data_IF_546570521952
#
_entry.id   IF_546570521952
#
_cell.length_a   1.000
_cell.length_b   1.000
_cell.length_c   1.000
_cell.angle_alpha   90.00
_cell.angle_beta   90.00
_cell.angle_gamma   90.00
#
_symmetry.space_group_name_H-M   'P 1'
#
loop_
_entity.id
_entity.type
_entity.pdbx_description
1 polymer ?
#
# COMPACT_ATOMS: atom_id res chain seq x y z
N UNK A 1 4.67 40.78 4.53
CA UNK A 1 3.73 40.24 4.20
C UNK A 1 3.18 39.09 4.76
N UNK A 2 2.38 39.55 5.35
CA UNK A 2 1.29 38.31 6.19
C UNK A 2 0.48 37.55 5.30
N UNK A 3 1.12 35.97 5.75
CA UNK A 3 0.19 35.24 4.96
C UNK A 3 -0.92 34.87 5.63
N UNK A 4 -2.37 35.21 4.97
CA UNK A 4 -3.48 34.87 5.72
C UNK A 4 -3.83 33.05 5.75
N UNK A 5 -3.95 32.81 7.24
CA UNK A 5 -4.34 30.97 7.44
C UNK A 5 -5.93 31.05 7.15
N UNK A 6 -6.28 30.71 5.69
CA UNK A 6 -7.67 30.73 5.35
C UNK A 6 -7.87 29.15 5.11
N UNK A 7 -7.71 28.41 6.57
CA UNK A 7 -8.31 26.69 5.97
C UNK A 7 -9.35 26.28 5.59
N UNK A 8 -10.05 26.06 5.17
CA UNK A 8 -11.34 25.20 4.92
C UNK A 8 -10.96 24.36 6.48
N UNK A 9 -11.93 24.69 7.21
CA UNK A 9 -12.43 24.15 8.10
C UNK A 9 -12.92 22.18 8.11
N UNK A 10 -11.84 21.62 8.00
CA UNK A 10 -11.73 20.13 8.08
C UNK A 10 -12.60 20.24 9.96
N UNK A 11 -13.51 20.56 10.38
CA UNK A 11 -14.04 20.15 11.79
C UNK A 11 -15.27 20.06 11.45
N UNK A 12 -16.09 19.14 11.68
CA UNK A 12 -17.62 18.59 11.94
C UNK A 12 -17.44 17.28 12.68
N UNK A 13 -16.90 17.02 14.21
CA UNK A 13 -17.13 16.29 14.83
C UNK A 13 -17.99 15.86 15.71
N UNK A 14 -19.85 15.61 14.75
CA UNK A 14 -20.68 15.72 14.89
C UNK A 14 -21.95 15.39 14.19
N UNK A 15 -22.03 14.22 13.53
CA UNK A 15 -22.72 13.09 13.50
C UNK A 15 -22.20 11.60 13.59
N UNK A 16 -22.67 11.36 14.98
CA UNK A 16 -22.75 9.66 15.05
C UNK A 16 -23.44 9.09 13.81
N UNK A 17 -22.72 8.26 13.03
CA UNK A 17 -22.94 7.27 12.40
C UNK A 17 -23.22 6.36 12.98
N UNK A 18 -24.54 6.30 13.43
CA UNK A 18 -25.16 4.78 13.88
C UNK A 18 -24.51 4.07 12.76
N UNK A 19 -24.20 2.97 13.35
CA UNK A 19 -23.37 1.59 12.94
C UNK A 19 -24.87 1.53 12.06
N UNK A 20 -24.77 0.63 10.92
CA UNK A 20 -25.81 -0.32 10.25
C UNK A 20 -25.16 -1.03 10.90
N UNK A 21 -25.84 -2.16 12.32
CA UNK A 21 -26.01 -3.47 12.68
C UNK A 21 -25.82 -4.11 11.04
N UNK A 22 -24.68 -4.11 10.46
CA UNK A 22 -24.53 -5.14 9.64
C UNK A 22 -23.39 -6.01 10.70
N UNK A 23 -23.56 -6.59 11.60
CA UNK A 23 -23.43 -8.06 12.13
C UNK A 23 -22.83 -8.97 11.05
N UNK A 24 -21.47 -8.74 10.56
CA UNK A 24 -21.13 -9.63 9.84
C UNK A 24 -21.19 -10.83 10.82
N UNK A 25 -21.00 -11.54 11.15
CA UNK A 25 -21.06 -13.36 11.83
C UNK A 25 -19.77 -13.35 11.91
N UNK A 26 -19.19 -13.11 12.98
CA UNK A 26 -17.93 -13.74 13.35
C UNK A 26 -17.76 -15.58 12.55
N UNK A 27 -18.10 -15.59 11.48
CA UNK A 27 -18.37 -16.96 10.56
C UNK A 27 -18.64 -16.76 9.25
N UNK A 28 -18.85 -15.18 8.98
CA UNK A 28 -19.60 -15.37 7.45
C UNK A 28 -18.31 -15.83 6.22
N UNK A 29 -18.22 -17.33 6.10
CA UNK A 29 -17.19 -17.63 4.90
C UNK A 29 -17.48 -16.47 3.77
N UNK A 30 -16.24 -15.71 2.97
CA UNK A 30 -17.20 -15.09 2.22
C UNK A 30 -17.86 -16.29 0.96
N UNK A 31 -18.94 -16.26 0.81
CA UNK A 31 -19.85 -16.75 -0.24
C UNK A 31 -18.73 -17.49 -1.07
N UNK A 32 -18.84 -18.38 -1.65
CA UNK A 32 -17.77 -18.58 -2.98
C UNK A 32 -18.08 -18.01 -3.99
N UNK A 33 -17.41 -16.94 -4.63
CA UNK A 33 -17.10 -16.29 -5.97
C UNK A 33 -17.10 -17.34 -7.29
N UNK A 34 -18.42 -17.76 -7.45
CA UNK A 34 -18.95 -18.16 -8.25
C UNK A 34 -18.08 -17.82 -10.10
N UNK A 35 -17.54 -19.02 -10.76
CA UNK A 35 -16.22 -18.76 -11.56
C UNK A 35 -17.14 -18.13 -12.35
N UNK A 36 -16.45 -17.24 -13.15
CA UNK A 36 -16.57 -16.81 -14.53
C UNK A 36 -16.91 -17.93 -15.79
N UNK A 37 -17.85 -17.57 -16.48
CA UNK A 37 -18.26 -18.87 -17.14
C UNK A 37 -18.06 -18.61 -18.30
N UNK A 38 -17.63 -16.88 -19.06
CA UNK A 38 -17.37 -15.99 -20.09
C UNK A 38 -16.17 -15.01 -19.87
N UNK A 39 -15.87 -14.62 -20.97
CA UNK A 39 -15.16 -13.41 -20.77
C UNK A 39 -15.71 -12.01 -20.31
N UNK A 40 -17.38 -12.10 -20.91
CA UNK A 40 -18.30 -11.21 -20.10
C UNK A 40 -18.37 -11.37 -18.70
N UNK A 41 -17.99 -12.20 -17.83
CA UNK A 41 -18.28 -12.24 -16.67
C UNK A 41 -16.84 -11.80 -16.07
N UNK A 42 -15.77 -11.25 -16.62
CA UNK A 42 -14.61 -11.16 -16.11
C UNK A 42 -14.38 -10.05 -15.32
N UNK A 43 -15.00 -8.67 -15.68
CA UNK A 43 -14.81 -7.72 -15.60
C UNK A 43 -15.36 -7.49 -13.63
N UNK A 44 -16.78 -8.23 -13.63
CA UNK A 44 -17.69 -7.97 -12.14
C UNK A 44 -16.82 -9.04 -11.66
N UNK A 45 -15.88 -10.06 -12.09
CA UNK A 45 -15.44 -11.19 -11.11
C UNK A 45 -14.04 -10.78 -10.57
N UNK A 46 -13.18 -10.12 -11.39
CA UNK A 46 -11.93 -9.12 -11.07
C UNK A 46 -12.26 -8.06 -10.01
N UNK A 47 -13.61 -7.67 -9.81
CA UNK A 47 -13.76 -6.39 -8.90
C UNK A 47 -13.99 -7.19 -7.56
N UNK A 48 -14.65 -8.31 -7.83
CA UNK A 48 -14.84 -9.19 -6.42
C UNK A 48 -13.52 -9.38 -6.25
N UNK A 49 -12.56 -10.00 -7.09
CA UNK A 49 -11.35 -10.61 -6.33
C UNK A 49 -10.70 -9.37 -5.76
N UNK A 50 -10.80 -8.12 -6.28
CA UNK A 50 -10.12 -6.70 -5.35
C UNK A 50 -10.73 -6.90 -4.29
N UNK A 51 -11.82 -7.19 -3.89
CA UNK A 51 -12.22 -6.43 -2.88
C UNK A 51 -12.06 -7.79 -1.33
N UNK A 52 -12.04 -9.20 -1.94
CA UNK A 52 -11.26 -10.24 -1.55
C UNK A 52 -9.59 -9.80 -0.54
N UNK A 53 -9.09 -9.47 -1.86
CA UNK A 53 -7.72 -8.81 -1.09
C UNK A 53 -7.58 -7.96 -0.66
N UNK A 54 -8.67 -6.91 -0.85
CA UNK A 54 -8.61 -5.42 0.41
C UNK A 54 -9.24 -5.75 1.67
N UNK A 55 -9.81 -7.07 2.13
CA UNK A 55 -9.68 -8.06 3.07
C UNK A 55 -8.95 -9.02 3.40
N UNK A 56 -8.10 -8.80 3.33
CA UNK A 56 -6.87 -10.07 3.33
C UNK A 56 -7.19 -11.33 3.00
N UNK A 57 -8.44 -11.41 2.33
CA UNK A 57 -8.49 -13.01 1.53
C UNK A 57 -7.26 -13.05 0.28
N UNK A 58 -6.35 -13.16 0.83
CA UNK A 58 -5.40 -12.90 0.04
C UNK A 58 -5.20 -14.63 -1.56
N UNK A 59 -5.55 -15.18 -0.59
CA UNK A 59 -5.42 -17.16 -0.34
C UNK A 59 -6.87 -17.32 -1.80
N UNK A 60 -7.81 -16.74 -1.80
CA UNK A 60 -9.45 -16.66 -2.24
C UNK A 60 -8.40 -15.61 -3.82
N UNK A 61 -8.43 -14.84 -3.28
CA UNK A 61 -7.93 -13.40 -4.43
C UNK A 61 -6.94 -14.45 -5.47
N UNK A 62 -5.85 -14.71 -4.64
CA UNK A 62 -4.81 -15.05 -6.01
C UNK A 62 -5.32 -16.28 -6.81
N UNK A 63 -6.25 -17.43 -5.96
CA UNK A 63 -6.50 -18.39 -6.74
C UNK A 63 -7.57 -17.99 -7.92
N UNK A 64 -8.62 -17.16 -7.03
CA UNK A 64 -9.72 -16.56 -8.20
C UNK A 64 -8.75 -15.75 -9.19
N UNK A 65 -7.83 -15.10 -9.43
CA UNK A 65 -6.98 -14.40 -10.37
C UNK A 65 -6.45 -15.66 -11.48
N UNK A 66 -6.27 -16.57 -10.66
CA UNK A 66 -5.20 -17.47 -11.61
C UNK A 66 -6.38 -18.30 -12.75
N UNK A 67 -7.49 -18.21 -12.40
CA UNK A 67 -8.82 -19.18 -12.92
C UNK A 67 -8.94 -17.75 -13.89
N UNK A 68 -8.92 -16.46 -13.82
CA UNK A 68 -9.42 -15.46 -14.41
C UNK A 68 -7.96 -15.19 -15.64
N UNK A 69 -7.38 -15.66 -15.07
CA UNK A 69 -6.02 -15.56 -16.51
C UNK A 69 -6.52 -16.49 -17.02
N UNK A 70 -6.97 -17.85 -16.78
CA UNK A 70 -6.88 -19.21 -17.97
C UNK A 70 -8.43 -19.16 -18.54
N UNK A 71 -9.56 -18.31 -18.30
CA UNK A 71 -10.53 -18.37 -18.50
C UNK A 71 -10.41 -16.95 -19.70
N UNK A 72 -10.02 -15.94 -19.35
CA UNK A 72 -9.42 -14.57 -20.38
C UNK A 72 -8.23 -15.15 -21.12
N UNK A 73 -7.69 -15.92 -21.16
CA UNK A 73 -6.64 -17.00 -22.42
C UNK A 73 -7.97 -17.86 -23.08
N UNK A 74 -8.51 -18.69 -22.39
CA UNK A 74 -9.76 -19.88 -23.08
C UNK A 74 -10.50 -18.32 -24.61
N UNK A 75 -10.68 -17.62 -23.69
CA UNK A 75 -11.75 -16.52 -24.46
C UNK A 75 -11.12 -15.42 -25.42
N UNK A 76 -9.30 -15.53 -25.53
CA UNK A 76 -8.78 -14.46 -26.14
C UNK A 76 -9.38 -13.33 -25.40
N UNK A 77 -9.69 -12.92 -24.17
CA UNK A 77 -9.71 -11.38 -24.04
C UNK A 77 -8.76 -10.99 -23.09
N UNK A 78 -7.72 -10.19 -24.08
CA UNK A 78 -6.43 -8.97 -23.80
C UNK A 78 -6.98 -8.50 -22.29
N UNK A 79 -7.94 -7.73 -22.07
CA UNK A 79 -8.07 -6.76 -21.35
C UNK A 79 -8.85 -7.82 -20.23
N UNK A 80 -9.36 -8.59 -20.10
CA UNK A 80 -9.12 -9.59 -18.88
C UNK A 80 -7.94 -10.21 -18.71
N UNK A 81 -7.24 -10.72 -19.74
CA UNK A 81 -5.70 -11.06 -18.98
C UNK A 81 -4.91 -10.14 -18.83
N UNK A 82 -4.83 -8.49 -19.31
CA UNK A 82 -4.32 -7.37 -18.76
C UNK A 82 -4.76 -7.52 -16.87
N UNK A 83 -5.75 -7.35 -16.77
CA UNK A 83 -6.52 -6.94 -15.66
C UNK A 83 -6.27 -8.08 -14.78
N UNK A 84 -6.78 -9.16 -14.90
CA UNK A 84 -6.45 -10.44 -13.76
C UNK A 84 -4.78 -10.48 -13.58
N UNK A 85 -3.82 -10.75 -14.55
CA UNK A 85 -2.58 -10.33 -14.24
C UNK A 85 -1.99 -9.41 -13.21
N UNK A 86 -2.52 -8.15 -13.62
CA UNK A 86 -2.21 -6.75 -12.94
C UNK A 86 -2.78 -7.26 -11.36
N UNK A 87 -3.81 -7.84 -11.32
CA UNK A 87 -4.43 -7.73 -9.99
C UNK A 87 -3.70 -8.84 -9.06
N UNK A 88 -3.44 -10.30 -9.86
CA UNK A 88 -2.46 -11.42 -9.55
C UNK A 88 -0.79 -10.16 -8.82
N UNK A 89 -0.61 -9.65 -9.56
CA UNK A 89 0.70 -8.80 -8.68
C UNK A 89 0.48 -8.17 -7.84
N UNK A 90 -0.42 -7.57 -7.73
CA UNK A 90 -0.82 -6.78 -6.74
C UNK A 90 -1.03 -7.44 -5.36
N UNK A 91 -2.26 -8.83 -4.78
CA UNK A 91 -2.19 -10.30 -4.23
C UNK A 91 -0.75 -10.75 -3.87
N UNK A 92 0.34 -10.95 -5.43
CA UNK A 92 1.50 -11.46 -4.68
C UNK A 92 1.97 -10.87 -3.61
N UNK A 93 2.04 -9.67 -4.42
CA UNK A 93 3.11 -8.23 -3.48
C UNK A 93 2.52 -7.70 -2.32
N UNK A 94 1.10 -8.30 -1.63
CA UNK A 94 0.41 -8.21 -0.43
C UNK A 94 1.20 -9.48 0.49
N UNK A 95 1.31 -10.81 -0.62
CA UNK A 95 1.75 -11.79 -0.05
C UNK A 95 3.51 -11.76 0.59
N UNK A 96 3.82 -11.00 -0.15
CA UNK A 96 5.52 -10.75 -0.32
C UNK A 96 5.84 -11.80 -1.03
N UNK A 97 5.31 -12.12 -2.26
CA UNK A 97 5.57 -12.74 -3.27
C UNK A 97 6.12 -11.59 -4.56
N UNK A 98 7.00 -10.97 -4.05
CA UNK A 98 7.55 -9.61 -4.79
C UNK A 98 8.44 -10.34 -6.27
N UNK A 99 9.05 -11.74 -6.79
CA UNK A 99 9.23 -11.86 -7.85
C UNK A 99 8.19 -11.90 -8.77
N UNK A 100 7.30 -12.71 -8.15
CA UNK A 100 5.84 -12.83 -8.76
C UNK A 100 5.12 -11.61 -9.12
N UNK A 101 4.91 -11.00 -8.64
CA UNK A 101 4.19 -9.76 -8.48
C UNK A 101 5.13 -8.79 -9.44
N UNK A 102 6.37 -9.03 -9.96
CA UNK A 102 6.75 -8.26 -10.87
C UNK A 102 6.52 -8.83 -12.28
N UNK A 103 6.77 -10.51 -12.37
CA UNK A 103 6.66 -11.06 -13.12
C UNK A 103 5.13 -10.67 -13.97
N UNK A 104 4.30 -10.77 -12.83
CA UNK A 104 2.67 -10.61 -13.42
C UNK A 104 2.59 -9.20 -13.84
N UNK A 105 2.90 -8.56 -13.53
CA UNK A 105 3.00 -6.57 -13.38
C UNK A 105 3.59 -6.53 -14.94
N UNK A 106 4.75 -6.97 -15.41
CA UNK A 106 5.68 -6.81 -17.00
C UNK A 106 4.68 -7.69 -17.81
N UNK A 107 4.04 -9.14 -17.01
CA UNK A 107 3.23 -9.60 -18.36
C UNK A 107 2.09 -9.08 -18.72
N UNK A 108 1.13 -8.13 -17.71
CA UNK A 108 0.54 -7.52 -17.72
C UNK A 108 0.65 -5.85 -19.12
N UNK A 109 1.56 -5.32 -18.27
CA UNK A 109 2.27 -4.57 -19.18
C UNK A 109 2.15 -5.00 -21.01
N UNK A 110 3.06 -5.79 -21.26
CA UNK A 110 3.62 -6.85 -22.63
C UNK A 110 2.10 -6.68 -23.50
N UNK A 111 0.93 -7.51 -22.16
CA UNK A 111 -0.46 -7.51 -22.78
C UNK A 111 -1.00 -6.21 -23.03
N UNK A 112 -0.79 -4.69 -22.46
CA UNK A 112 -1.72 -3.97 -22.51
C UNK A 112 -1.39 -3.29 -23.76
N UNK A 113 0.43 -3.12 -24.06
CA UNK A 113 1.02 -2.63 -25.26
C UNK A 113 0.64 -3.34 -26.15
N UNK A 114 -0.08 -4.50 -26.71
CA UNK A 114 -0.41 -5.16 -27.95
C UNK A 114 -2.02 -5.25 -27.68
N UNK A 115 -2.75 -4.95 -27.30
CA UNK A 115 -4.23 -4.77 -26.68
C UNK A 115 -5.04 -3.82 -27.46
N UNK A 116 -4.62 -2.52 -27.78
CA UNK A 116 -5.57 -1.38 -28.42
C UNK A 116 -5.65 -0.71 -27.28
N UNK A 117 -5.60 -0.92 -26.10
CA UNK A 117 -6.57 -0.23 -24.91
C UNK A 117 -5.87 1.05 -25.06
N UNK A 118 -5.86 2.24 -24.95
CA UNK A 118 -6.03 3.45 -24.31
C UNK A 118 -4.99 3.83 -23.22
N UNK A 119 -3.74 3.89 -23.34
CA UNK A 119 -2.52 4.13 -22.88
C UNK A 119 -2.41 4.65 -21.46
N UNK A 120 -3.19 5.82 -21.71
CA UNK A 120 -3.59 6.94 -20.75
C UNK A 120 -4.90 6.70 -19.73
N UNK A 121 -5.70 5.32 -20.31
CA UNK A 121 -6.69 4.99 -19.73
C UNK A 121 -7.24 4.35 -18.55
N UNK A 122 -8.22 4.28 -17.80
CA UNK A 122 -8.38 3.50 -16.53
C UNK A 122 -7.49 1.92 -16.15
N UNK A 123 -7.31 1.18 -17.24
CA UNK A 123 -7.26 0.12 -17.16
C UNK A 123 -5.47 0.11 -17.01
N UNK A 124 -5.14 1.12 -17.78
CA UNK A 124 -3.21 1.65 -17.53
C UNK A 124 -3.51 1.77 -16.38
N UNK A 125 -3.59 3.16 -15.71
CA UNK A 125 -3.66 3.76 -14.81
C UNK A 125 -3.54 2.78 -13.51
N UNK A 126 -4.72 1.94 -13.49
CA UNK A 126 -4.88 0.83 -12.75
C UNK A 126 -3.72 0.05 -12.60
N UNK A 127 -3.02 -0.63 -13.45
CA UNK A 127 -1.38 -1.33 -13.98
C UNK A 127 -0.69 -0.74 -13.46
N UNK A 128 -0.35 0.85 -13.79
CA UNK A 128 0.75 1.59 -13.26
C UNK A 128 0.85 1.90 -11.78
N UNK A 129 -0.63 1.99 -11.20
CA UNK A 129 0.08 2.56 -10.00
C UNK A 129 -0.03 0.84 -9.10
N UNK A 130 -0.08 -0.67 -9.44
CA UNK A 130 0.58 -1.75 -9.02
C UNK A 130 1.82 -1.86 -9.49
N UNK A 131 2.25 -1.60 -10.67
CA UNK A 131 3.56 -1.50 -10.87
C UNK A 131 4.36 -0.65 -10.14
N UNK A 132 3.95 0.70 -9.89
CA UNK A 132 4.76 1.31 -9.31
C UNK A 132 4.95 1.19 -7.97
N UNK A 133 3.81 0.60 -7.06
CA UNK A 133 3.55 -0.01 -5.93
C UNK A 133 4.63 -1.17 -5.52
N UNK A 134 5.08 -2.56 -6.59
CA UNK A 134 5.76 -3.42 -6.80
C UNK A 134 7.63 -2.58 -7.10
N UNK A 135 7.55 -1.71 -7.80
CA UNK A 135 9.18 -1.29 -8.11
C UNK A 135 9.16 -0.22 -6.34
N UNK A 136 8.47 0.36 -5.87
CA UNK A 136 8.73 0.98 -4.49
C UNK A 136 8.97 -0.23 -3.24
N UNK A 137 8.30 -1.15 -3.20
CA UNK A 137 8.67 -1.99 -2.45
C UNK A 137 10.20 -2.67 -2.81
N UNK A 138 10.44 -2.66 -4.00
CA UNK A 138 12.09 -3.39 -4.31
C UNK A 138 13.24 -1.91 -4.75
N UNK A 139 12.48 -0.97 -4.27
CA UNK A 139 13.67 0.45 -4.29
C UNK A 139 14.42 0.60 -5.60
N UNK A 140 13.43 0.18 -6.92
CA UNK A 140 13.97 0.37 -7.74
C UNK A 140 12.73 2.06 -8.63
N UNK A 141 13.29 3.01 -7.96
CA UNK A 141 12.88 4.45 -8.27
C UNK A 141 12.59 4.90 -8.97
N UNK A 142 14.49 5.11 -9.57
CA UNK A 142 14.30 5.28 -11.36
C UNK A 142 13.31 4.62 -12.15
N UNK A 143 13.30 3.45 -12.35
CA UNK A 143 12.44 2.66 -13.31
C UNK A 143 10.71 3.12 -12.78
N UNK A 144 10.59 3.54 -11.49
CA UNK A 144 9.62 3.56 -11.27
C UNK A 144 8.85 5.08 -11.36
N UNK A 145 9.64 6.26 -11.32
CA UNK A 145 9.27 7.52 -12.36
C UNK A 145 9.49 7.48 -13.81
N UNK A 146 10.16 6.75 -14.27
CA UNK A 146 9.99 6.41 -15.99
C UNK A 146 8.47 5.62 -16.11
N UNK A 147 8.22 5.04 -15.59
CA UNK A 147 6.88 4.73 -16.05
C UNK A 147 5.71 5.73 -15.78
N UNK A 148 5.85 6.54 -15.83
CA UNK A 148 4.87 8.43 -15.41
C UNK A 148 5.01 8.91 -16.53
N UNK A 149 6.08 9.24 -17.14
CA UNK A 149 6.29 9.96 -18.29
C UNK A 149 5.18 9.31 -19.85
N UNK A 150 5.79 8.06 -19.89
CA UNK A 150 5.16 7.74 -21.34
C UNK A 150 3.85 7.56 -21.51
N UNK A 151 2.63 7.54 -20.40
CA UNK A 151 1.31 7.28 -20.40
C UNK A 151 0.75 8.35 -19.45
N UNK A 152 1.66 9.75 -19.44
CA UNK A 152 1.07 11.36 -19.58
C UNK A 152 0.89 10.91 -17.54
N UNK A 153 0.66 10.64 -17.00
CA UNK A 153 0.38 9.90 -15.70
C UNK A 153 1.57 10.94 -14.49
N UNK A 154 2.92 11.42 -15.17
CA UNK A 154 3.60 12.83 -14.61
C UNK A 154 2.75 13.95 -14.49
N UNK A 155 1.51 13.93 -15.54
CA UNK A 155 1.13 15.50 -15.11
C UNK A 155 -0.37 15.96 -14.32
N UNK A 156 -1.40 16.22 -14.71
CA UNK A 156 -2.87 16.45 -13.66
C UNK A 156 -3.14 15.08 -13.74
N UNK A 157 -3.78 14.64 -13.07
CA UNK A 157 -4.48 13.24 -13.18
C UNK A 157 -5.79 13.42 -13.23
N UNK A 158 -7.09 12.95 -13.93
CA UNK A 158 -8.43 12.95 -14.30
C UNK A 158 -8.59 12.60 -13.09
N UNK A 159 -9.67 13.35 -12.25
CA UNK A 159 -10.35 13.69 -10.99
C UNK A 159 -11.92 12.33 -11.06
N UNK A 160 -11.13 11.15 -11.40
CA UNK A 160 -12.23 9.84 -11.49
C UNK A 160 -11.58 8.68 -10.48
N UNK A 161 -12.62 7.90 -9.82
CA UNK A 161 -12.30 7.15 -8.92
C UNK A 161 -11.38 6.15 -8.98
N UNK A 162 -11.17 5.83 -10.95
CA UNK A 162 -10.11 5.01 -11.17
C UNK A 162 -9.02 5.29 -11.20
N UNK A 163 -8.19 6.19 -10.83
CA UNK A 163 -7.35 6.74 -10.85
C UNK A 163 -6.93 7.24 -9.30
N UNK A 164 -7.44 6.97 -8.55
CA UNK A 164 -6.98 7.11 -7.02
C UNK A 164 -5.88 6.55 -6.71
N UNK A 165 -6.32 5.48 -7.10
CA UNK A 165 -4.74 4.74 -6.22
C UNK A 165 -3.19 4.43 -7.13
N UNK A 166 -3.45 5.48 -8.62
CA UNK A 166 -2.47 5.44 -9.15
C UNK A 166 -1.81 6.85 -8.56
N UNK A 167 -2.74 8.13 -7.90
CA UNK A 167 -2.24 9.27 -7.46
C UNK A 167 -2.00 8.54 -6.03
N UNK A 168 -2.51 8.06 -5.25
CA UNK A 168 -2.00 7.30 -3.61
C UNK A 168 -0.62 6.75 -4.19
N UNK A 169 -0.12 6.27 -5.15
CA UNK A 169 1.36 5.74 -5.12
C UNK A 169 2.02 6.33 -5.63
N UNK A 170 1.52 7.40 -6.54
CA UNK A 170 2.28 8.66 -7.13
C UNK A 170 2.64 9.37 -5.62
N UNK A 171 1.87 9.64 -5.12
CA UNK A 171 2.05 10.48 -4.51
C UNK A 171 3.24 9.54 -3.18
N UNK A 172 3.25 8.91 -3.11
CA UNK A 172 4.35 7.58 -2.37
C UNK A 172 5.67 7.64 -3.32
N UNK A 173 5.65 7.84 -4.11
CA UNK A 173 6.83 7.63 -4.93
C UNK A 173 7.83 9.30 -5.24
N UNK A 174 6.55 10.08 -5.44
CA UNK A 174 7.29 11.50 -5.24
C UNK A 174 8.12 11.81 -4.07
N UNK A 175 7.43 11.07 -2.86
CA UNK A 175 8.29 11.66 -1.69
C UNK A 175 9.48 10.78 -1.81
N UNK A 176 9.48 9.66 -2.19
CA UNK A 176 10.82 8.43 -2.23
C UNK A 176 11.67 9.15 -3.04
N UNK A 177 11.19 10.24 -4.43
CA UNK A 177 12.78 10.78 -4.95
C UNK A 177 12.76 12.24 -5.04
N UNK A 178 12.75 12.31 -3.44
CA UNK A 178 12.71 13.86 -2.79
C UNK A 178 12.08 14.89 -3.21
N UNK A 179 10.61 14.67 -4.01
CA UNK A 179 9.67 15.33 -4.28
C UNK A 179 8.11 15.71 -3.28
N UNK A 180 8.63 15.39 -2.09
CA UNK A 180 7.45 15.63 -0.96
C UNK A 180 6.41 16.82 -0.46
N UNK A 181 6.22 17.58 -1.36
CA UNK A 181 5.39 18.97 -1.87
C UNK A 181 4.79 18.08 -2.45
N UNK A 182 4.87 17.55 -3.84
CA UNK A 182 4.10 16.97 -4.52
C UNK A 182 3.69 15.77 -4.10
N UNK A 183 4.20 15.00 -4.04
CA UNK A 183 4.25 13.60 -2.75
C UNK A 183 2.59 13.91 -1.05
N UNK A 184 2.87 15.18 -1.06
CA UNK A 184 1.79 15.43 0.05
C UNK A 184 0.93 15.84 -0.20
N UNK A 185 0.65 16.59 -1.81
CA UNK A 185 -0.59 17.30 -2.43
C UNK A 185 -1.41 16.02 -3.17
N UNK A 186 -0.41 14.91 -3.67
CA UNK A 186 -1.34 13.66 -4.59
C UNK A 186 -2.06 12.94 -3.10
N UNK A 187 -1.68 13.08 -1.69
CA UNK A 187 -2.09 11.79 -0.77
C UNK A 187 -2.97 12.71 -0.32
N UNK A 188 -3.34 14.27 -0.03
CA UNK A 188 -4.12 14.96 0.45
C UNK A 188 -5.49 14.84 -0.57
N UNK A 189 -4.96 15.21 -2.04
CA UNK A 189 -6.15 14.95 -3.00
C UNK A 189 -7.23 13.82 -2.80
N UNK A 190 -5.86 12.50 -2.49
CA UNK A 190 -6.54 11.10 -2.02
C UNK A 190 -7.56 11.31 -1.32
N UNK A 191 -7.29 11.69 0.25
CA UNK A 191 -8.33 11.92 1.41
C UNK A 191 -9.68 12.55 0.62
N UNK A 192 -9.12 13.84 0.09
CA UNK A 192 -10.57 14.88 -0.19
C UNK A 192 -11.27 14.16 -0.85
N UNK A 193 -11.04 13.39 -1.91
CA UNK A 193 -11.93 12.55 -2.66
C UNK A 193 -12.87 11.59 -1.90
N UNK A 194 -12.20 10.71 -1.39
CA UNK A 194 -12.36 9.85 -0.57
C UNK A 194 -13.55 10.57 0.55
N UNK A 195 -13.44 11.56 0.98
CA UNK A 195 -14.30 12.22 1.93
C UNK A 195 -15.46 12.72 1.28
N UNK A 196 -15.58 13.20 -0.34
CA UNK A 196 -16.71 13.54 -0.76
C UNK A 196 -17.91 12.05 -0.98
N UNK A 197 -16.39 11.42 -1.05
CA UNK A 197 -17.20 9.94 -1.72
C UNK A 197 -18.08 9.46 -0.84
N UNK A 198 -17.58 9.35 0.58
CA UNK A 198 -17.93 8.92 2.21
C UNK A 198 -17.77 7.61 2.23
N UNK A 199 -16.38 6.94 1.18
CA UNK A 199 -15.77 5.83 0.95
C UNK A 199 -14.50 5.68 1.56
N UNK A 200 -13.75 6.49 2.39
CA UNK A 200 -12.62 6.42 3.16
C UNK A 200 -12.38 5.24 4.11
N UNK A 201 -11.82 3.97 3.23
CA UNK A 201 -11.37 2.37 4.33
C UNK A 201 -9.94 2.84 4.16
N UNK A 202 -9.32 2.52 5.43
CA UNK A 202 -7.47 2.52 5.80
C UNK A 202 -7.29 1.46 4.93
N UNK A 203 -7.77 -0.04 4.94
CA UNK A 203 -7.76 -1.14 4.34
C UNK A 203 -7.55 -0.69 2.85
N UNK A 204 -7.97 -0.44 1.82
CA UNK A 204 -8.22 0.18 0.57
C UNK A 204 -7.10 1.14 0.45
N UNK A 205 -6.87 2.12 0.64
CA UNK A 205 -5.99 3.57 0.46
C UNK A 205 -5.83 4.27 1.32
N UNK A 206 -4.61 3.63 2.27
CA UNK A 206 -4.64 4.17 3.89
C UNK A 206 -3.26 5.24 3.10
N UNK A 207 -4.13 6.37 2.49
CA UNK A 207 -3.46 7.88 2.63
C UNK A 207 -3.03 8.42 3.92
N UNK A 208 -3.79 8.57 4.97
CA UNK A 208 -2.85 8.97 5.97
C UNK A 208 -1.89 8.55 6.65
N UNK A 209 -1.86 7.11 6.52
CA UNK A 209 -0.48 6.50 6.76
C UNK A 209 1.17 7.02 5.86
N UNK A 210 0.37 7.37 4.68
CA UNK A 210 1.33 8.10 3.59
C UNK A 210 1.70 9.35 4.15
N UNK A 211 0.59 9.96 4.19
CA UNK A 211 0.99 11.79 4.59
C UNK A 211 1.77 11.81 5.90
N UNK A 212 1.81 11.08 6.53
CA UNK A 212 2.27 10.55 8.07
C UNK A 212 3.50 10.41 8.26
N UNK A 213 3.96 10.00 7.01
CA UNK A 213 5.54 10.13 6.70
C UNK A 213 6.02 10.94 6.21
N UNK A 214 5.48 11.58 5.34
CA UNK A 214 6.03 13.06 4.62
C UNK A 214 5.79 13.94 5.49
N UNK A 215 5.13 14.47 6.48
CA UNK A 215 5.10 15.12 7.43
C UNK A 215 5.84 15.51 8.55
N UNK A 216 5.92 13.73 8.60
CA UNK A 216 7.22 13.79 10.32
C UNK A 216 8.25 14.31 9.28
N UNK A 217 8.99 13.63 7.77
CA UNK A 217 10.10 14.00 7.40
C UNK A 217 10.64 15.16 6.93
N UNK A 218 9.49 15.94 7.20
CA UNK A 218 9.26 17.50 6.96
C UNK A 218 9.39 18.06 8.37
N UNK A 219 9.61 17.46 9.06
CA UNK A 219 9.17 17.89 10.77
C UNK A 219 8.20 18.43 11.35
N UNK A 220 7.15 18.28 10.38
CA UNK A 220 5.54 18.19 11.09
C UNK A 220 4.86 17.57 12.13
N UNK A 221 5.80 16.94 12.93
CA UNK A 221 5.95 16.14 13.92
C UNK A 221 4.32 15.89 14.76
N UNK A 222 3.61 17.20 15.16
CA UNK A 222 2.04 17.29 15.30
C UNK A 222 1.16 16.61 14.24
N UNK A 223 1.34 16.99 13.00
CA UNK A 223 0.54 16.75 12.11
C UNK A 223 0.36 15.36 11.84
N UNK A 224 1.91 14.86 11.67
CA UNK A 224 2.07 13.30 11.63
C UNK A 224 1.39 12.40 12.11
N UNK A 225 1.13 12.90 13.78
CA UNK A 225 0.99 12.18 14.69
C UNK A 225 -0.59 12.10 14.30
N UNK A 226 -1.60 13.27 14.39
CA UNK A 226 -2.96 13.62 14.14
C UNK A 226 -3.22 12.07 13.49
N UNK A 227 -2.73 12.29 12.25
CA UNK A 227 -3.11 11.53 11.27
C UNK A 227 -2.64 10.31 11.42
N UNK A 228 -1.44 9.61 11.61
CA UNK A 228 -1.65 8.46 12.14
C UNK A 228 -2.55 7.84 13.07
N UNK A 229 -2.62 8.62 14.29
CA UNK A 229 -3.57 8.26 15.39
C UNK A 229 -4.85 8.21 14.97
N UNK A 230 -5.50 9.04 13.95
CA UNK A 230 -6.60 8.81 13.24
C UNK A 230 -7.14 7.80 12.65
N UNK A 231 -5.81 7.27 11.60
CA UNK A 231 -6.07 5.72 10.79
C UNK A 231 -5.78 4.53 11.86
N UNK A 232 -4.98 4.77 13.24
CA UNK A 232 -5.23 3.78 14.31
C UNK A 232 -6.72 3.34 14.43
N UNK A 233 -7.36 4.73 14.85
CA UNK A 233 -8.75 5.19 15.52
C UNK A 233 -9.65 4.66 14.37
N UNK A 234 -9.67 4.42 12.99
CA UNK A 234 -10.32 4.02 12.00
C UNK A 234 -10.43 2.66 12.02
N UNK A 235 -9.02 2.13 12.00
CA UNK A 235 -8.74 0.55 12.07
C UNK A 235 -9.20 0.10 13.18
N UNK A 236 -9.00 0.78 14.10
CA UNK A 236 -9.29 -0.17 14.96
C UNK A 236 -11.04 -0.41 14.94
N UNK A 237 -11.84 1.02 14.85
CA UNK A 237 -13.04 0.72 14.68
C UNK A 237 -13.34 -0.17 13.47
N UNK A 238 -12.96 -0.27 12.90
CA UNK A 238 -13.32 -1.16 11.71
C UNK A 238 -13.09 -2.82 11.59
N UNK A 239 -11.88 -3.00 12.78
CA UNK A 239 -11.00 -4.61 12.73
C UNK A 239 -10.51 -4.78 11.63
N UNK A 240 -9.60 -3.82 10.69
CA UNK A 240 -9.07 -3.74 9.76
C UNK A 240 -7.19 -4.43 10.17
N UNK A 241 -7.12 -5.66 10.32
CA UNK A 241 -6.13 -6.26 11.20
C UNK A 241 -4.34 -5.89 10.50
N UNK A 242 -4.90 -5.42 9.11
CA UNK A 242 -3.13 -5.46 8.40
C UNK A 242 -3.39 -4.17 8.38
N UNK A 243 -4.29 -3.06 8.25
CA UNK A 243 -3.89 -1.86 7.99
C UNK A 243 -3.91 -1.10 9.32
N UNK A 244 -4.06 -1.59 10.89
CA UNK A 244 -3.90 -1.23 11.60
C UNK A 244 -2.31 -1.40 12.58
N UNK A 245 -1.75 -2.41 11.76
CA UNK A 245 -0.54 -2.73 11.86
C UNK A 245 0.82 -2.29 10.85
N UNK A 246 -0.17 -1.77 9.37
CA UNK A 246 0.82 -0.76 8.99
C UNK A 246 0.58 0.44 10.49
N UNK A 247 -0.90 1.39 10.61
CA UNK A 247 -0.87 2.65 11.30
C UNK A 247 -0.39 2.49 12.20
N UNK A 248 -0.33 1.54 13.11
CA UNK A 248 0.99 1.59 14.30
C UNK A 248 2.36 1.28 14.08
N UNK A 249 2.22 0.95 13.08
CA UNK A 249 4.00 0.58 12.71
C UNK A 249 4.56 2.03 12.21
N UNK A 250 3.62 3.43 11.53
CA UNK A 250 4.18 4.07 11.16
C UNK A 250 3.93 5.05 12.39
N UNK A 251 3.14 5.27 13.04
CA UNK A 251 2.50 5.79 14.20
C UNK A 251 3.99 5.69 15.15
N UNK A 252 4.46 4.32 15.23
CA UNK A 252 5.82 4.05 15.98
C UNK A 252 6.89 4.49 16.09
N UNK A 253 7.30 4.79 14.51
CA UNK A 253 8.26 5.48 13.88
C UNK A 253 8.04 7.25 14.62
N UNK A 254 7.28 7.96 14.18
CA UNK A 254 6.52 9.29 14.49
C UNK A 254 6.81 9.86 16.02
N UNK A 255 6.16 8.81 17.19
CA UNK A 255 6.43 8.89 18.36
C UNK A 255 7.87 8.57 18.91
N UNK A 256 8.64 7.44 18.22
CA UNK A 256 9.84 7.69 19.56
C UNK A 256 9.84 6.41 20.53
N UNK A 257 10.43 7.18 21.15
CA UNK A 257 10.69 6.51 22.48
C UNK A 257 10.42 5.16 23.05
N UNK A 258 9.85 5.11 24.46
CA UNK A 258 8.69 4.46 24.47
C UNK A 258 7.28 3.63 24.01
N UNK A 259 7.26 5.15 23.64
CA UNK A 259 5.60 4.80 23.35
C UNK A 259 5.75 3.74 21.89
N UNK A 260 6.35 4.62 21.14
CA UNK A 260 7.26 3.76 19.86
C UNK A 260 7.37 2.86 19.73
N UNK A 261 7.92 2.19 20.65
CA UNK A 261 8.46 0.85 21.49
C UNK A 261 6.87 -0.17 21.18
N UNK A 262 6.20 0.42 21.99
CA UNK A 262 5.25 0.10 22.34
C UNK A 262 4.14 -0.30 21.15
N UNK A 263 3.72 0.98 20.16
CA UNK A 263 3.00 0.63 18.94
C UNK A 263 3.73 0.25 18.08
N UNK A 264 5.16 -0.42 17.72
CA UNK A 264 5.64 -1.42 17.29
C UNK A 264 5.32 -2.49 17.21
N UNK A 265 5.50 -3.13 18.61
CA UNK A 265 5.18 -4.38 19.29
C UNK A 265 3.78 -4.50 19.07
N UNK A 266 2.90 -3.90 18.75
CA UNK A 266 1.53 -3.88 18.72
C UNK A 266 0.99 -4.52 17.44
N UNK A 267 2.35 -3.45 16.31
CA UNK A 267 1.87 -3.73 14.69
C UNK A 267 2.22 -4.99 14.74
N UNK A 268 3.80 -5.62 14.99
CA UNK A 268 4.33 -7.10 14.56
C UNK A 268 2.99 -8.15 15.23
N UNK A 269 2.39 -8.13 16.58
CA UNK A 269 1.72 -8.86 16.67
C UNK A 269 0.67 -9.03 16.16
N UNK A 270 -0.79 -7.37 15.55
CA UNK A 270 -1.13 -7.69 15.05
C UNK A 270 -0.81 -8.29 13.32
N UNK A 271 0.37 -8.14 12.70
CA UNK A 271 0.54 -8.42 11.38
C UNK A 271 0.72 -10.16 11.31
N UNK A 272 1.42 -10.82 12.43
CA UNK A 272 1.88 -11.92 12.28
C UNK A 272 0.23 -12.55 12.00
N UNK A 273 -0.56 -12.10 12.73
CA UNK A 273 -1.83 -13.03 12.34
C UNK A 273 -2.62 -12.15 10.98
N UNK A 274 -1.72 -11.78 10.10
CA UNK A 274 -2.44 -11.50 8.97
C UNK A 274 -1.64 -12.39 7.93
N UNK A 275 -2.28 -12.16 6.66
CA UNK A 275 -1.19 -12.71 5.34
C UNK A 275 -0.35 -11.80 4.96
N UNK A 276 -0.07 -10.72 5.13
CA UNK A 276 0.63 -9.36 4.76
C UNK A 276 1.75 -9.73 5.37
N UNK A 277 2.84 -10.36 4.42
CA UNK A 277 4.20 -10.82 5.13
C UNK A 277 5.46 -9.98 4.26
N UNK A 278 5.08 -9.14 3.69
CA UNK A 278 6.05 -8.08 3.30
C UNK A 278 6.25 -6.90 4.81
N UNK A 279 4.43 -6.55 4.60
CA UNK A 279 4.29 -5.52 6.02
C UNK A 279 4.75 -5.85 7.33
N UNK A 280 4.50 -6.98 7.29
CA UNK A 280 5.43 -7.47 8.37
C UNK A 280 6.83 -7.40 8.94
N UNK A 281 7.61 -8.14 7.37
CA UNK A 281 9.29 -7.83 7.18
C UNK A 281 9.40 -6.04 7.94
N UNK A 282 8.73 -5.65 6.97
CA UNK A 282 8.93 -3.90 7.32
C UNK A 282 8.58 -3.56 8.36
N UNK A 283 7.54 -4.29 9.31
CA UNK A 283 7.50 -3.66 11.08
C UNK A 283 8.41 -4.38 11.75
N UNK A 284 9.08 -5.45 11.47
CA UNK A 284 10.26 -6.19 12.21
C UNK A 284 11.62 -5.37 12.18
N UNK A 285 11.76 -4.82 10.59
CA UNK A 285 13.14 -3.97 10.47
C UNK A 285 13.06 -2.62 11.17
N UNK A 286 11.72 -1.68 10.68
CA UNK A 286 11.62 -0.74 11.79
C UNK A 286 11.47 -0.66 12.96
N UNK A 287 10.80 -1.78 13.97
CA UNK A 287 11.37 -2.23 15.80
C UNK A 287 12.27 -2.20 15.87
N UNK A 288 13.30 -2.65 14.85
CA UNK A 288 14.68 -3.00 15.03
C UNK A 288 15.15 -1.79 15.21
N UNK A 289 14.85 -0.83 14.25
CA UNK A 289 15.56 0.89 14.57
C UNK A 289 15.19 1.43 15.52
N UNK A 290 14.12 1.17 15.87
CA UNK A 290 13.55 1.88 17.54
C UNK A 290 14.76 1.24 18.53
N UNK A 291 14.30 -0.36 18.34
CA UNK A 291 15.27 -0.42 19.70
C UNK A 291 16.80 -0.08 19.65
N UNK A 292 17.26 0.37 18.47
CA UNK A 292 18.55 0.19 18.29
C UNK A 292 18.74 1.94 18.71
N UNK A 293 17.77 2.76 18.50
CA UNK A 293 17.73 4.36 18.90
C UNK A 293 17.33 4.28 20.43
N UNK A 294 16.40 3.82 21.19
CA UNK A 294 16.52 2.98 22.32
C UNK A 294 17.80 2.48 23.18
N UNK A 295 19.00 2.70 22.59
CA UNK A 295 20.29 1.60 23.11
C UNK A 295 20.24 0.11 23.19
N UNK A 296 18.59 -0.74 22.68
CA UNK A 296 18.47 -1.75 23.14
C UNK A 296 19.06 -2.97 22.52
N UNK A 297 20.46 -3.04 21.76
CA UNK A 297 20.98 -3.57 21.14
C UNK A 297 20.87 -4.97 20.81
N UNK A 298 21.12 -5.97 21.77
CA UNK A 298 20.77 -7.83 22.13
C UNK A 298 19.04 -7.74 21.50
N UNK A 299 18.00 -7.13 21.60
CA UNK A 299 16.99 -7.44 21.31
C UNK A 299 16.82 -6.53 20.27
N UNK A 300 17.21 -5.35 19.37
CA UNK A 300 17.63 -4.86 18.05
C UNK A 300 17.72 -6.07 17.39
N UNK A 301 18.89 -6.73 17.13
CA UNK A 301 19.75 -7.94 16.67
C UNK A 301 18.77 -9.02 16.09
N UNK A 302 17.73 -9.72 17.17
CA UNK A 302 16.89 -10.37 17.39
C UNK A 302 15.81 -10.39 16.31
N UNK A 303 15.37 -8.74 16.65
CA UNK A 303 13.95 -8.51 15.41
C UNK A 303 14.80 -8.35 14.40
N UNK A 304 15.87 -7.56 13.86
CA UNK A 304 16.55 -7.39 12.78
C UNK A 304 16.70 -8.94 11.88
N UNK A 305 17.00 -10.02 12.64
CA UNK A 305 17.24 -10.62 11.88
C UNK A 305 16.67 -11.80 11.63
N UNK A 306 15.42 -11.64 12.19
CA UNK A 306 13.62 -12.18 11.72
C UNK A 306 13.31 -11.54 10.78
N UNK A 307 13.53 -10.32 10.75
CA UNK A 307 13.26 -9.01 9.46
C UNK A 307 13.98 -9.53 8.55
N UNK A 308 15.26 -9.39 8.50
CA UNK A 308 16.14 -10.01 7.44
C UNK A 308 15.34 -10.85 6.80
N UNK A 309 15.17 -12.14 7.16
CA UNK A 309 15.12 -13.65 6.96
C UNK A 309 13.51 -13.03 6.40
N UNK A 310 13.06 -12.58 6.54
CA UNK A 310 11.37 -12.67 6.22
C UNK A 310 11.41 -11.26 5.40
N UNK A 311 12.63 -10.22 4.84
CA UNK A 311 12.56 -9.59 3.66
C UNK A 311 13.63 -10.29 2.63
N UNK A 312 14.44 -11.07 2.93
CA UNK A 312 14.69 -12.23 2.06
C UNK A 312 13.88 -12.97 1.18
N UNK A 313 13.11 -13.99 2.23
CA UNK A 313 11.81 -14.28 1.57
C UNK A 313 10.78 -13.79 0.57
N UNK A 314 11.12 -12.45 1.26
CA UNK A 314 9.73 -11.72 0.16
C UNK A 314 10.45 -11.45 -1.37
N UNK A 315 11.65 -11.47 -1.31
CA UNK A 315 12.58 -10.81 -2.40
C UNK A 315 12.69 -9.25 -2.60
N UNK A 316 12.99 -8.85 -1.56
CA UNK A 316 12.88 -7.10 -1.22
C UNK A 316 14.43 -6.83 -1.08
N UNK A 317 15.16 -6.81 -1.95
CA UNK A 317 16.37 -6.09 -1.66
C UNK A 317 16.74 -4.81 -0.60
N UNK A 318 15.70 -4.07 -1.04
CA UNK A 318 16.31 -2.82 -0.30
C UNK A 318 15.83 -3.03 1.18
N UNK A 319 15.03 -3.67 1.73
CA UNK A 319 14.58 -4.11 2.86
C UNK A 319 15.48 -5.28 3.59
N UNK A 320 15.87 -5.89 3.08
CA UNK A 320 16.89 -7.04 3.46
C UNK A 320 18.12 -5.82 3.80
N UNK A 321 18.95 -5.57 2.92
CA UNK A 321 19.73 -4.59 2.81
C UNK A 321 19.66 -3.64 4.12
N UNK A 322 18.59 -2.81 3.87
CA UNK A 322 18.29 -1.50 5.36
C UNK A 322 18.43 -2.72 6.90
N UNK A 323 17.62 -3.84 6.77
CA UNK A 323 17.59 -4.66 7.68
C UNK A 323 19.82 -4.91 8.27
N UNK A 324 20.52 -5.54 7.42
CA UNK A 324 21.78 -5.54 6.99
C UNK A 324 22.33 -4.50 7.99
N UNK A 325 22.31 -3.37 7.36
CA UNK A 325 22.60 -2.27 7.72
C UNK A 325 22.57 -1.81 9.35
N UNK A 326 21.13 -1.84 9.73
CA UNK A 326 20.95 -1.48 11.07
C UNK A 326 21.27 -2.81 11.50
N UNK A 327 21.49 -3.80 11.53
CA UNK A 327 22.11 -5.45 12.22
C UNK A 327 23.53 -4.45 12.80
N UNK A 328 24.37 -4.11 11.35
CA UNK A 328 25.51 -3.83 11.75
C UNK A 328 25.41 -2.22 12.76
N UNK A 329 24.52 -2.15 13.23
CA UNK A 329 24.88 -0.38 14.13
C UNK A 329 25.05 0.90 13.05
N UNK A 330 25.11 0.35 12.40
CA UNK A 330 25.15 2.32 11.14
C UNK A 330 23.83 2.70 10.93
N UNK A 331 23.72 3.60 11.20
CA UNK A 331 22.58 4.47 10.42
C UNK A 331 22.20 4.04 9.07
N UNK A 332 20.88 3.79 8.68
CA UNK A 332 20.28 3.64 7.64
C UNK A 332 20.35 5.00 6.85
N UNK A 333 21.02 5.49 6.13
CA UNK A 333 20.15 6.38 5.24
C UNK A 333 19.89 5.89 3.71
N UNK A 334 18.76 6.15 3.37
CA UNK A 334 18.09 6.26 2.53
C UNK A 334 19.01 6.35 0.69
N UNK A 335 19.75 5.83 0.34
CA UNK A 335 21.32 6.17 -0.50
C UNK A 335 20.51 5.79 -2.09
N UNK A 336 18.89 5.90 -2.57
CA UNK A 336 18.77 6.59 -3.58
C UNK A 336 18.90 7.79 -4.42
N UNK A 337 19.67 8.60 -3.37
CA UNK A 337 19.93 10.22 -4.33
C UNK A 337 21.38 9.99 -3.87
N UNK A 338 22.61 10.20 -4.71
CA UNK A 338 23.45 10.29 -5.03
C UNK A 338 24.05 9.97 -6.49
N UNK A 339 23.73 10.65 -7.34
CA UNK A 339 24.33 10.74 -8.68
C UNK A 339 23.99 11.24 -9.74
#
# INVERSE_FOLDING_TARGET
MTVSDERPGLADPGRELTPRNGTVPPDSRPVPLAPPAGADDLPRYLHALRRLADADDLAAAHSGCTLAIDVAGRFGSAAGLVMAYSQRSSVARRQGRLADAVRDAEAAAELLAVSGADPAGPAAALLMSRRIAVLLDLGQLELADGLLGPAGFGGELPDHPEFLLLRYVRGRLHTAVARPGEGLADLYRCGERLAVRRSDHPGVLPWRSAASVVLAGLGAGEAAERLAAEEVTLTRRHGLASALGRALRIQGQIRGGAAGLASAEEAIRVLQGTPRRFELATALVDHGALLNAARRRPQARRVLRDGLELAEECGSPMLADRARTLFAGRAWHWSGGNR
#
